data_IF_349452783356
#
_entry.id   IF_349452783356
#
_cell.length_a   1.000
_cell.length_b   1.000
_cell.length_c   1.000
_cell.angle_alpha   90.00
_cell.angle_beta   90.00
_cell.angle_gamma   90.00
#
_symmetry.space_group_name_H-M   'P 1'
#
loop_
_entity.id
_entity.type
_entity.pdbx_description
1 polymer ?
#
# COMPACT_ATOMS: atom_id res chain seq x y z
N UNK A 1 37.00 0.00 32.64
CA UNK A 1 36.30 1.00 31.38
C UNK A 1 36.28 0.31 29.95
N UNK A 2 34.82 0.09 29.55
CA UNK A 2 34.91 -0.52 28.08
C UNK A 2 34.54 0.49 27.63
N UNK A 3 35.44 0.38 26.60
CA UNK A 3 35.41 1.88 25.51
C UNK A 3 33.99 1.40 24.35
N UNK A 4 32.94 2.12 24.84
CA UNK A 4 31.95 1.93 23.74
C UNK A 4 32.03 2.15 22.07
N UNK A 5 32.29 1.67 21.36
CA UNK A 5 32.29 1.94 19.74
C UNK A 5 30.83 2.48 19.65
N UNK A 6 31.13 3.97 19.29
CA UNK A 6 30.60 4.68 18.77
C UNK A 6 29.65 4.55 17.46
N UNK A 7 28.72 3.87 17.20
CA UNK A 7 28.51 3.48 15.67
C UNK A 7 29.17 4.56 14.46
N UNK A 8 29.60 4.55 13.80
CA UNK A 8 30.13 5.28 13.23
C UNK A 8 29.18 6.05 12.23
N UNK A 9 28.87 6.64 11.88
CA UNK A 9 27.85 7.14 11.18
C UNK A 9 28.17 7.35 9.51
N UNK A 10 27.93 6.72 8.56
CA UNK A 10 28.82 6.54 7.28
C UNK A 10 28.03 7.75 6.51
N UNK A 11 28.98 8.33 6.26
CA UNK A 11 28.64 9.83 4.96
C UNK A 11 27.93 8.61 3.81
N UNK A 12 27.01 9.91 2.94
CA UNK A 12 26.75 9.28 1.90
C UNK A 12 27.64 8.97 0.96
N UNK A 13 29.19 9.49 0.71
CA UNK A 13 30.02 9.24 -0.02
C UNK A 13 30.29 8.09 0.22
N UNK A 14 30.67 7.09 1.86
CA UNK A 14 30.98 6.24 2.38
C UNK A 14 30.16 5.05 1.88
N UNK A 15 28.76 5.31 1.48
CA UNK A 15 27.73 4.77 1.59
C UNK A 15 27.75 4.27 -0.02
N UNK A 16 28.08 5.76 -0.98
CA UNK A 16 28.33 5.24 -2.59
C UNK A 16 29.23 4.41 -2.88
N UNK A 17 30.30 4.45 -2.10
CA UNK A 17 31.54 3.90 -2.43
C UNK A 17 31.67 2.37 -1.94
N UNK A 18 31.01 2.13 -1.30
CA UNK A 18 31.18 0.51 -0.64
C UNK A 18 30.12 -0.24 -1.77
N UNK A 19 28.29 0.66 -2.07
CA UNK A 19 27.59 0.00 -3.02
C UNK A 19 28.64 -0.47 -4.50
N UNK A 20 29.50 0.71 -4.72
CA UNK A 20 30.20 -0.04 -6.40
C UNK A 20 30.80 -1.05 -6.51
N UNK A 21 31.56 -1.29 -4.76
CA UNK A 21 32.49 -2.68 -4.51
C UNK A 21 32.02 -3.52 -4.69
N UNK A 22 30.13 -3.67 -4.12
CA UNK A 22 29.31 -4.53 -3.81
C UNK A 22 28.85 -5.02 -5.26
N UNK A 23 28.67 -3.91 -5.77
CA UNK A 23 28.31 -4.50 -7.46
C UNK A 23 29.23 -5.15 -8.66
N UNK A 24 30.47 -4.97 -8.09
CA UNK A 24 31.66 -5.31 -9.02
C UNK A 24 31.96 -6.66 -8.89
N UNK A 25 31.43 -7.47 -7.25
CA UNK A 25 31.64 -8.14 -6.67
C UNK A 25 30.99 -9.54 -7.19
N UNK A 26 29.49 -9.05 -7.60
CA UNK A 26 27.85 -10.01 -7.45
C UNK A 26 27.97 -10.84 -8.97
N UNK A 27 27.09 -11.87 -9.22
CA UNK A 27 27.29 -12.44 -10.14
C UNK A 27 26.38 -11.59 -11.17
N UNK A 28 26.71 -11.93 -12.49
CA UNK A 28 25.61 -11.55 -13.25
C UNK A 28 23.85 -11.07 -13.46
N UNK A 29 23.40 -12.45 -13.12
CA UNK A 29 22.52 -12.80 -12.91
C UNK A 29 21.57 -12.10 -11.80
N UNK A 30 22.33 -11.68 -10.54
CA UNK A 30 22.14 -10.78 -9.74
C UNK A 30 22.16 -9.22 -10.04
N UNK A 31 23.25 -9.30 -10.26
CA UNK A 31 23.41 -7.73 -11.39
C UNK A 31 22.37 -7.32 -12.29
N UNK A 32 21.96 -7.92 -12.86
CA UNK A 32 20.70 -7.72 -13.52
C UNK A 32 19.35 -7.61 -12.84
N UNK A 33 19.07 -7.98 -11.76
CA UNK A 33 18.21 -7.83 -10.48
C UNK A 33 18.11 -6.97 -9.99
N UNK A 34 19.43 -6.26 -9.78
CA UNK A 34 19.65 -4.95 -8.65
C UNK A 34 19.24 -3.81 -10.39
N UNK A 35 19.86 -4.02 -11.43
CA UNK A 35 19.87 -3.51 -12.29
C UNK A 35 18.29 -2.94 -12.62
N UNK A 36 17.77 -4.08 -12.74
CA UNK A 36 15.79 -3.78 -12.82
C UNK A 36 15.61 -3.10 -11.60
N UNK A 37 15.64 -3.56 -10.38
CA UNK A 37 15.13 -2.55 -9.39
C UNK A 37 15.71 -1.05 -9.22
N UNK A 38 16.77 -0.82 -9.41
CA UNK A 38 17.32 0.65 -9.42
C UNK A 38 16.93 1.42 -10.87
N UNK A 39 16.52 0.32 -11.28
CA UNK A 39 16.68 1.67 -12.98
C UNK A 39 14.53 1.88 -12.55
N UNK A 40 13.98 0.93 -11.72
CA UNK A 40 12.29 0.88 -11.50
C UNK A 40 12.40 2.04 -10.74
N UNK A 41 13.31 2.41 -9.68
CA UNK A 41 13.32 3.48 -8.69
C UNK A 41 13.66 4.53 -9.14
N UNK A 42 14.94 4.55 -10.22
CA UNK A 42 15.12 5.89 -11.15
C UNK A 42 14.04 6.38 -11.94
N UNK A 43 12.88 5.48 -12.30
CA UNK A 43 11.96 5.79 -13.06
C UNK A 43 10.64 6.30 -12.36
N UNK A 44 10.90 6.03 -11.02
CA UNK A 44 9.39 6.30 -10.17
C UNK A 44 9.73 7.24 -9.73
N UNK A 45 10.90 8.42 -9.64
CA UNK A 45 11.28 9.67 -9.09
C UNK A 45 9.93 10.81 -9.84
N UNK A 46 9.70 10.16 -10.95
CA UNK A 46 8.78 11.21 -11.88
C UNK A 46 6.96 10.88 -11.60
N UNK A 47 6.66 9.85 -11.00
CA UNK A 47 5.03 9.50 -11.48
C UNK A 47 4.73 9.36 -9.72
N UNK A 48 4.46 9.65 -8.81
CA UNK A 48 3.71 9.74 -8.08
C UNK A 48 2.75 8.31 -8.20
N UNK A 49 3.08 6.98 -7.79
CA UNK A 49 2.63 6.08 -7.96
C UNK A 49 1.04 5.60 -7.16
N UNK A 50 0.36 5.09 -8.01
CA UNK A 50 -0.84 4.78 -7.91
C UNK A 50 -0.53 3.62 -7.59
N UNK A 51 -0.85 3.60 -6.05
CA UNK A 51 -1.14 2.27 -5.02
C UNK A 51 -2.83 1.78 -4.51
N UNK A 52 -3.39 2.37 -5.12
CA UNK A 52 -5.32 1.71 -5.16
C UNK A 52 -6.30 2.94 -5.35
N UNK A 53 -7.39 2.63 -5.31
CA UNK A 53 -8.35 3.33 -5.55
C UNK A 53 -9.78 3.43 -4.41
N UNK A 54 -9.95 4.77 -3.88
CA UNK A 54 -11.22 4.75 -3.33
C UNK A 54 -12.55 4.00 -3.93
N UNK A 55 -13.05 3.62 -2.60
CA UNK A 55 -14.13 2.21 -3.65
C UNK A 55 -15.39 2.50 -3.48
N UNK A 56 -15.46 4.75 -2.84
CA UNK A 56 -16.40 5.81 -2.63
C UNK A 56 -15.91 6.68 -4.40
N UNK A 57 -15.03 7.15 -4.51
CA UNK A 57 -15.25 7.95 -5.45
C UNK A 57 -14.39 7.57 -6.31
N UNK A 58 -13.73 6.30 -6.48
CA UNK A 58 -13.25 5.84 -7.45
C UNK A 58 -12.13 6.64 -8.09
N UNK A 59 -11.49 7.17 -6.74
CA UNK A 59 -10.09 8.48 -7.11
C UNK A 59 -8.96 7.17 -6.87
N UNK A 60 -7.68 7.76 -7.65
CA UNK A 60 -7.02 7.25 -7.63
C UNK A 60 -5.92 7.54 -6.05
N UNK A 61 -5.44 6.08 -5.01
CA UNK A 61 -5.12 7.08 -4.27
C UNK A 61 -3.15 7.12 -4.71
N UNK A 62 -2.70 7.95 -4.27
CA UNK A 62 -1.07 7.96 -4.45
C UNK A 62 -0.19 7.41 -3.38
N UNK A 63 0.96 7.04 -3.72
CA UNK A 63 1.71 6.64 -2.83
C UNK A 63 2.26 7.69 -1.79
N UNK A 64 2.11 8.53 -2.34
CA UNK A 64 2.35 10.06 -1.15
C UNK A 64 1.61 10.38 -0.20
N UNK A 65 0.16 10.19 -0.92
CA UNK A 65 -0.76 10.14 0.10
C UNK A 65 -1.17 8.87 1.03
N UNK A 66 -0.36 7.97 0.90
CA UNK A 66 -1.03 6.66 1.70
C UNK A 66 -0.67 6.62 3.18
N UNK A 67 0.68 7.08 3.57
CA UNK A 67 1.53 7.16 4.91
C UNK A 67 0.59 7.02 5.78
N UNK A 68 0.25 8.66 5.56
CA UNK A 68 -0.88 9.41 6.37
C UNK A 68 -2.25 8.71 6.21
N UNK A 69 -2.62 8.64 4.92
CA UNK A 69 -4.23 7.64 5.92
C UNK A 69 -3.84 6.08 5.95
N UNK A 70 -3.18 5.47 5.84
CA UNK A 70 -2.86 4.44 6.60
C UNK A 70 -2.50 4.49 8.34
N UNK A 71 -1.50 5.78 8.14
CA UNK A 71 -1.13 5.65 10.05
C UNK A 71 -2.69 6.06 10.48
N UNK A 72 -3.49 7.08 9.83
CA UNK A 72 -4.91 7.58 10.45
C UNK A 72 -5.79 5.80 10.20
N UNK A 73 -6.03 5.38 9.51
CA UNK A 73 -6.50 4.06 9.64
C UNK A 73 -6.02 2.89 11.05
N UNK A 74 -4.54 2.55 11.31
CA UNK A 74 -4.25 2.01 11.69
C UNK A 74 -5.08 2.55 13.63
N UNK A 75 -4.12 3.97 13.63
CA UNK A 75 -4.83 4.56 14.91
C UNK A 75 -6.65 4.36 15.46
N UNK A 76 -7.42 4.41 14.48
CA UNK A 76 -8.62 4.50 14.18
C UNK A 76 -9.14 3.00 14.88
N UNK A 77 -8.13 1.68 14.16
CA UNK A 77 -8.66 0.36 14.62
C UNK A 77 -7.82 0.37 16.13
N UNK A 78 -6.89 0.92 16.33
CA UNK A 78 -6.12 0.47 17.77
C UNK A 78 -7.13 1.53 19.11
N UNK A 79 -8.55 2.30 18.89
CA UNK A 79 -8.73 3.00 19.20
C UNK A 79 -10.28 2.35 19.61
N UNK A 80 -10.37 1.28 18.73
CA UNK A 80 -11.93 0.73 18.93
C UNK A 80 -12.70 0.72 17.40
N UNK A 81 -12.24 1.91 16.75
CA UNK A 81 -13.44 2.37 15.78
C UNK A 81 -12.90 1.34 14.21
N UNK A 82 -13.46 0.07 14.76
CA UNK A 82 -13.27 -1.24 13.38
C UNK A 82 -14.79 -1.46 13.31
N UNK A 83 -15.25 -2.25 12.39
CA UNK A 83 -16.63 -3.84 12.17
C UNK A 83 -15.38 -4.79 12.14
N UNK A 84 -16.04 -5.34 12.76
CA UNK A 84 -16.20 -7.31 12.52
C UNK A 84 -16.42 -7.59 11.21
N UNK A 85 -15.65 -8.59 10.79
CA UNK A 85 -16.00 -8.87 9.14
C UNK A 85 -17.75 -10.14 9.32
N UNK A 86 -18.27 -10.12 9.92
CA UNK A 86 -19.12 -10.89 10.40
C UNK A 86 -20.54 -10.33 10.24
N UNK A 87 -20.09 -8.68 11.36
CA UNK A 87 -21.31 -7.58 11.45
C UNK A 87 -21.35 -6.69 10.15
N UNK A 88 -19.83 -6.56 9.23
CA UNK A 88 -19.90 -5.92 7.81
C UNK A 88 -20.73 -7.09 6.84
N UNK A 89 -20.90 -8.21 6.99
CA UNK A 89 -21.51 -9.33 6.01
C UNK A 89 -23.15 -9.29 6.22
N UNK A 90 -23.52 -9.27 7.41
CA UNK A 90 -24.61 -8.80 8.28
C UNK A 90 -25.40 -7.85 7.69
N UNK A 91 -24.23 -6.63 7.43
CA UNK A 91 -25.05 -5.32 7.30
C UNK A 91 -25.29 -5.20 5.87
N UNK A 92 -24.31 -5.68 4.94
CA UNK A 92 -24.17 -5.80 3.60
C UNK A 92 -25.71 -7.07 3.20
N UNK A 93 -25.75 -8.10 3.53
CA UNK A 93 -26.64 -8.88 3.11
C UNK A 93 -27.98 -8.81 3.59
N UNK A 94 -28.19 -7.92 4.66
CA UNK A 94 -29.42 -7.24 4.82
C UNK A 94 -30.20 -6.15 3.73
N UNK A 95 -28.93 -5.50 3.13
CA UNK A 95 -29.04 -3.96 2.49
C UNK A 95 -29.43 -4.99 0.97
N UNK A 96 -28.84 -6.38 1.00
CA UNK A 96 -28.95 -6.88 -0.73
C UNK A 96 -30.71 -7.89 -0.42
N UNK A 97 -30.87 -8.08 0.71
CA UNK A 97 -31.86 -8.78 0.64
C UNK A 97 -33.50 -7.56 0.79
N UNK A 98 -33.16 -6.32 1.25
CA UNK A 98 -34.14 -5.20 0.97
C UNK A 98 -34.38 -4.77 -0.48
N UNK A 99 -33.10 -4.63 -1.08
CA UNK A 99 -33.31 -4.43 -2.60
C UNK A 99 -33.93 -5.83 -3.79
N UNK A 100 -33.54 -6.71 -3.04
CA UNK A 100 -34.49 -7.81 -3.78
C UNK A 100 -35.60 -8.05 -3.92
N UNK A 101 -36.66 -7.36 -2.48
CA UNK A 101 -38.00 -7.64 -1.98
C UNK A 101 -38.66 -6.75 -3.03
N UNK A 102 -38.14 -5.87 -2.98
CA UNK A 102 -38.80 -4.48 -4.52
C UNK A 102 -39.25 -5.30 -5.86
N UNK A 103 -38.43 -6.09 -5.97
CA UNK A 103 -38.30 -6.66 -7.49
C UNK A 103 -39.49 -7.95 -7.32
N UNK A 104 -39.88 -8.43 -6.67
CA UNK A 104 -40.91 -9.07 -6.40
C UNK A 104 -42.42 -8.68 -6.17
N UNK A 105 -42.47 -7.38 -5.97
CA UNK A 105 -43.77 -6.75 -5.20
C UNK A 105 -44.29 -6.13 -6.43
N UNK A 106 -44.02 -5.46 -7.59
CA UNK A 106 -44.49 -5.05 -9.02
C UNK A 106 -45.43 -6.29 -9.33
N UNK A 107 -47.03 -6.26 -9.94
CA UNK A 107 -47.24 -6.61 -10.66
C UNK A 107 -47.08 -6.16 -12.18
N UNK A 108 -46.56 -7.00 -13.05
CA UNK A 108 -46.68 -6.35 -14.46
C UNK A 108 -48.46 -6.42 -14.92
N UNK A 109 -48.93 -4.70 -14.97
CA UNK A 109 -49.84 -4.93 -16.00
C UNK A 109 -49.42 -5.08 -17.16
N UNK A 110 -49.85 -6.69 -17.65
CA UNK A 110 -49.96 -6.73 -19.09
C UNK A 110 -51.21 -5.79 -19.48
N UNK A 111 -50.45 -4.89 -20.31
CA UNK A 111 -51.76 -4.12 -21.25
C UNK A 111 -51.67 -5.02 -23.00
#
# INVERSE_FOLDING_TARGET
MQAETIPKIMSTIDMRTESHQILDRIDDRFLAAVHALLQTYDQQNDSDEVIGYSVGTNEPLLASEADDVFEAIVEDVKKGNYIEVDDLIAQKSARWQSSTKYLSLTPLKLV
#
